data_IF_088387614905
#
_entry.id   IF_088387614905
#
_cell.length_a   1.000
_cell.length_b   1.000
_cell.length_c   1.000
_cell.angle_alpha   90.00
_cell.angle_beta   90.00
_cell.angle_gamma   90.00
#
_symmetry.space_group_name_H-M   'P 1'
#
loop_
_entity.id
_entity.type
_entity.pdbx_description
1 polymer ?
#
# COMPACT_ATOMS: atom_id res chain seq x y z
N UNK A 1 -13.29 10.31 6.96
CA UNK A 1 -12.73 8.47 6.92
C UNK A 1 -12.27 8.47 5.50
N UNK A 2 -11.28 7.68 4.70
CA UNK A 2 -11.34 7.39 3.39
C UNK A 2 -12.53 6.14 3.51
N UNK A 3 -12.58 5.82 2.25
CA UNK A 3 -13.65 4.63 1.64
C UNK A 3 -12.35 3.07 2.46
N UNK A 4 -11.49 3.27 2.05
CA UNK A 4 -10.62 2.27 2.38
C UNK A 4 -10.59 1.82 4.78
N UNK A 5 -10.61 2.94 5.28
CA UNK A 5 -11.12 3.28 6.94
C UNK A 5 -12.57 2.58 6.75
N UNK A 6 -13.29 2.88 6.68
CA UNK A 6 -14.79 2.51 6.65
C UNK A 6 -15.02 0.79 6.10
N UNK A 7 -13.96 0.22 5.11
CA UNK A 7 -14.15 -0.71 5.10
C UNK A 7 -13.58 -1.95 6.04
N UNK A 8 -12.55 -1.02 6.43
CA UNK A 8 -11.71 -1.90 7.30
C UNK A 8 -12.12 -1.41 8.77
N UNK A 9 -13.15 -0.51 9.00
CA UNK A 9 -14.02 -0.76 10.32
C UNK A 9 -14.91 -1.61 10.15
N UNK A 10 -15.99 -1.76 9.06
CA UNK A 10 -16.52 -2.98 8.77
C UNK A 10 -16.41 -4.16 8.76
N UNK A 11 -14.71 -4.56 8.13
CA UNK A 11 -14.41 -6.11 8.45
C UNK A 11 -14.12 -6.07 9.95
N UNK A 12 -13.11 -4.98 10.77
CA UNK A 12 -13.19 -5.13 12.23
C UNK A 12 -14.18 -5.68 12.87
N UNK A 13 -15.56 -4.86 12.82
CA UNK A 13 -16.92 -5.53 13.10
C UNK A 13 -17.36 -6.79 12.62
N UNK A 14 -17.28 -6.90 11.63
CA UNK A 14 -17.53 -8.65 11.22
C UNK A 14 -16.37 -9.31 11.55
N UNK A 15 -15.66 -9.38 12.04
CA UNK A 15 -14.66 -10.31 12.65
C UNK A 15 -15.49 -10.14 14.30
N UNK A 16 -15.19 -8.98 14.68
CA UNK A 16 -15.89 -8.96 16.46
C UNK A 16 -17.04 -9.96 16.43
N UNK A 17 -17.91 -10.28 15.13
CA UNK A 17 -18.94 -10.58 15.27
C UNK A 17 -19.82 -11.64 14.51
N UNK A 18 -18.64 -12.43 14.31
CA UNK A 18 -18.50 -14.36 13.39
C UNK A 18 -19.80 -14.90 13.94
N UNK A 19 -19.87 -15.00 15.42
CA UNK A 19 -20.59 -15.53 16.14
C UNK A 19 -22.49 -15.39 16.16
N UNK A 20 -22.47 -14.29 15.39
CA UNK A 20 -23.98 -13.38 15.70
C UNK A 20 -24.60 -13.47 14.13
N UNK A 21 -25.56 -13.51 13.85
CA UNK A 21 -26.22 -13.01 12.80
C UNK A 21 -25.28 -11.47 11.73
N UNK A 22 -25.26 -11.96 10.61
CA UNK A 22 -24.57 -10.43 10.10
C UNK A 22 -25.13 -10.14 9.12
N UNK A 23 -25.58 -9.01 8.30
CA UNK A 23 -26.49 -8.46 7.37
C UNK A 23 -25.58 -7.60 6.41
N UNK A 24 -25.52 -7.57 5.21
CA UNK A 24 -25.06 -6.73 4.54
C UNK A 24 -25.67 -5.16 4.86
N UNK A 25 -27.08 -5.37 5.09
CA UNK A 25 -27.75 -3.92 5.38
C UNK A 25 -27.03 -3.20 6.32
N UNK A 26 -26.68 -3.95 7.83
CA UNK A 26 -26.67 -3.15 9.02
C UNK A 26 -24.90 -2.93 8.35
N UNK A 27 -24.34 -3.43 7.84
CA UNK A 27 -22.80 -2.75 7.61
C UNK A 27 -22.97 -2.03 6.65
N UNK A 28 -23.48 -1.92 5.60
CA UNK A 28 -23.72 -0.47 5.13
C UNK A 28 -23.91 0.48 5.50
N UNK A 29 -25.09 0.68 6.77
CA UNK A 29 -25.61 1.30 7.78
C UNK A 29 -24.27 2.10 8.58
N UNK A 30 -23.68 0.68 8.85
CA UNK A 30 -22.86 1.82 9.84
C UNK A 30 -21.63 2.12 9.21
N UNK A 31 -21.46 2.11 7.99
CA UNK A 31 -20.32 2.66 7.41
C UNK A 31 -21.19 3.63 6.81
N UNK A 32 -22.33 4.38 6.44
CA UNK A 32 -23.03 5.68 6.07
C UNK A 32 -23.02 5.52 4.89
N UNK A 33 -22.86 3.85 3.66
CA UNK A 33 -23.43 3.78 2.45
C UNK A 33 -24.78 3.60 2.76
N UNK A 34 -25.02 3.34 1.30
CA UNK A 34 -25.91 2.94 0.32
C UNK A 34 -26.03 1.67 0.20
N UNK A 35 -26.59 0.31 0.75
CA UNK A 35 -26.06 -1.04 0.36
C UNK A 35 -25.09 -1.35 -0.82
N UNK A 36 -26.12 -0.98 -2.43
CA UNK A 36 -25.25 -0.87 -3.25
C UNK A 36 -24.04 -0.21 -3.57
N UNK A 37 -24.00 0.65 -3.01
CA UNK A 37 -22.38 1.46 -3.04
C UNK A 37 -21.56 0.27 -2.05
N UNK A 38 -21.91 0.15 -0.76
CA UNK A 38 -21.28 -0.78 -0.12
C UNK A 38 -20.89 -2.11 -0.43
N UNK A 39 -21.91 -2.60 -1.31
CA UNK A 39 -21.55 -3.64 -1.83
C UNK A 39 -20.61 -3.78 -2.71
N UNK A 40 -20.38 -3.18 -3.72
CA UNK A 40 -19.51 -2.93 -4.56
C UNK A 40 -18.37 -1.94 -4.69
N UNK A 41 -18.37 -1.22 -3.25
CA UNK A 41 -16.80 -0.54 -2.72
C UNK A 41 -15.93 -1.75 -1.78
N UNK A 42 -17.31 -2.33 -0.63
CA UNK A 42 -16.57 -3.68 0.00
C UNK A 42 -15.75 -4.58 -0.98
N UNK A 43 -16.65 -5.51 -2.46
CA UNK A 43 -15.70 -6.67 -2.93
C UNK A 43 -14.74 -5.55 -4.17
N UNK A 44 -14.66 -4.40 -4.13
CA UNK A 44 -13.61 -3.69 -4.34
C UNK A 44 -12.56 -3.53 -4.07
N UNK A 45 -12.72 -3.45 -2.62
CA UNK A 45 -11.48 -3.35 -1.26
C UNK A 45 -10.79 -4.47 -1.08
N UNK A 46 -11.73 -6.09 -0.88
CA UNK A 46 -11.80 -6.77 -0.56
C UNK A 46 -11.75 -8.36 -0.85
N UNK A 47 -12.07 -7.87 -2.80
CA UNK A 47 -11.37 -8.76 -3.71
C UNK A 47 -12.86 -9.69 -3.93
N UNK A 48 -13.57 -9.88 -3.01
CA UNK A 48 -14.69 -10.80 -2.82
C UNK A 48 -16.02 -10.25 -2.26
N UNK A 49 -17.30 -10.65 -2.45
CA UNK A 49 -18.48 -10.44 -1.88
C UNK A 49 -18.45 -10.21 -0.63
N UNK A 50 -18.86 -9.27 0.30
CA UNK A 50 -19.13 -9.11 1.59
C UNK A 50 -19.71 -10.61 2.54
N UNK A 51 -21.14 -11.19 1.93
CA UNK A 51 -21.74 -12.08 2.47
C UNK A 51 -20.80 -13.51 1.99
N UNK A 52 -19.64 -13.67 0.73
CA UNK A 52 -18.97 -14.60 0.92
C UNK A 52 -17.76 -14.47 1.79
N UNK A 53 -17.26 -13.10 2.18
CA UNK A 53 -15.98 -13.04 3.12
C UNK A 53 -16.61 -13.22 4.52
N UNK A 54 -17.91 -12.94 4.99
CA UNK A 54 -18.64 -13.54 6.43
C UNK A 54 -18.01 -14.85 6.40
N UNK A 55 -18.94 -15.41 5.21
CA UNK A 55 -18.61 -16.86 4.94
C UNK A 55 -17.57 -17.83 5.29
N UNK A 56 -16.85 -17.29 4.41
CA UNK A 56 -15.34 -18.00 5.06
C UNK A 56 -14.64 -17.68 6.03
N UNK A 57 -14.75 -16.35 6.52
CA UNK A 57 -14.30 -16.36 7.83
C UNK A 57 -14.69 -16.85 9.02
N UNK A 58 -16.02 -17.40 8.90
CA UNK A 58 -16.91 -17.95 9.95
C UNK A 58 -16.53 -19.71 9.71
N UNK A 59 -16.63 -20.43 8.26
CA UNK A 59 -15.70 -21.73 8.10
C UNK A 59 -14.41 -21.60 8.78
N UNK A 60 -13.77 -20.23 8.39
CA UNK A 60 -12.02 -20.60 8.70
C UNK A 60 -11.80 -20.71 10.53
N UNK A 61 -12.37 -19.64 11.26
CA UNK A 61 -12.79 -19.80 12.54
C UNK A 61 -13.32 -21.17 12.81
N UNK A 62 -14.91 -21.62 12.61
CA UNK A 62 -15.27 -22.48 13.05
C UNK A 62 -14.04 -23.94 13.41
N UNK A 63 -13.27 -23.99 11.71
CA UNK A 63 -12.30 -25.34 11.76
C UNK A 63 -11.67 -25.00 12.59
N UNK A 64 -10.46 -24.25 12.75
CA UNK A 64 -9.77 -23.50 14.16
C UNK A 64 -9.98 -24.35 15.54
N UNK A 65 -11.71 -23.63 15.75
CA UNK A 65 -12.10 -24.02 17.17
C UNK A 65 -12.41 -25.59 17.28
N UNK A 66 -12.93 -26.39 16.05
CA UNK A 66 -12.91 -27.69 16.06
C UNK A 66 -11.59 -28.25 15.78
N UNK A 67 -10.95 -27.94 15.02
CA UNK A 67 -9.28 -28.28 15.67
C UNK A 67 -8.60 -28.31 17.13
N UNK A 68 -9.47 -26.97 18.18
CA UNK A 68 -8.97 -27.04 20.06
C UNK A 68 -9.92 -27.96 20.46
N UNK A 69 -10.67 -29.11 19.47
CA UNK A 69 -11.12 -30.22 20.44
C UNK A 69 -12.92 -29.78 20.63
N UNK A 70 -13.43 -28.90 20.45
CA UNK A 70 -14.67 -27.91 20.47
C UNK A 70 -15.44 -29.36 19.37
N UNK A 71 -16.59 -30.04 20.02
CA UNK A 71 -17.62 -30.49 19.25
C UNK A 71 -17.56 -29.79 17.43
N UNK A 72 -18.03 -31.02 16.72
CA UNK A 72 -18.40 -29.70 15.33
C UNK A 72 -19.71 -29.07 15.39
N UNK A 73 -20.11 -29.86 15.72
CA UNK A 73 -22.51 -29.64 16.00
C UNK A 73 -22.30 -28.40 16.65
N UNK A 74 -21.51 -28.03 17.98
CA UNK A 74 -21.64 -27.16 18.61
C UNK A 74 -21.37 -26.01 17.98
N UNK A 75 -19.77 -25.96 17.20
CA UNK A 75 -18.88 -24.97 16.92
C UNK A 75 -19.83 -24.18 15.44
N UNK A 76 -20.63 -25.61 15.12
CA UNK A 76 -21.14 -25.12 13.86
C UNK A 76 -22.35 -24.53 14.04
N UNK A 77 -23.24 -24.46 15.10
CA UNK A 77 -24.84 -23.75 15.57
C UNK A 77 -23.60 -22.08 16.41
N UNK A 78 -22.75 -22.28 16.81
CA UNK A 78 -22.28 -21.18 17.40
C UNK A 78 -22.10 -20.46 16.35
N UNK A 79 -21.53 -20.51 14.89
CA UNK A 79 -20.91 -19.69 14.13
C UNK A 79 -21.91 -18.79 13.27
N UNK A 80 -23.62 -19.88 13.25
CA UNK A 80 -25.18 -19.28 12.94
C UNK A 80 -25.39 -20.23 11.47
N UNK A 81 -24.12 -21.39 11.66
CA UNK A 81 -25.33 -22.60 10.97
C UNK A 81 -26.25 -23.13 11.34
N UNK A 82 -27.58 -23.19 10.71
CA UNK A 82 -28.84 -23.53 11.30
C UNK A 82 -28.45 -24.87 11.77
N UNK A 83 -27.97 -26.04 10.89
CA UNK A 83 -27.72 -27.28 10.98
C UNK A 83 -26.57 -27.49 10.31
N UNK A 84 -25.38 -28.94 11.23
CA UNK A 84 -24.31 -29.05 10.92
C UNK A 84 -24.44 -29.82 9.16
N UNK A 85 -25.26 -30.38 8.84
CA UNK A 85 -25.19 -30.60 6.84
C UNK A 85 -24.93 -29.25 6.22
N UNK A 86 -25.77 -28.46 7.00
CA UNK A 86 -25.26 -26.55 6.24
C UNK A 86 -23.96 -26.26 6.47
N UNK A 87 -23.19 -26.41 7.39
CA UNK A 87 -21.74 -25.96 7.61
C UNK A 87 -20.56 -26.98 6.47
N UNK A 88 -21.55 -28.46 6.83
CA UNK A 88 -20.45 -29.32 6.22
C UNK A 88 -20.73 -28.77 4.32
N UNK A 89 -21.61 -28.66 3.74
CA UNK A 89 -21.79 -28.21 2.31
C UNK A 89 -20.98 -26.69 1.93
N UNK A 90 -21.27 -26.17 3.14
CA UNK A 90 -20.30 -24.96 2.73
C UNK A 90 -18.83 -24.90 3.26
N UNK A 91 -18.31 -26.10 3.88
CA UNK A 91 -17.07 -25.61 4.32
C UNK A 91 -16.57 -26.40 2.78
N UNK A 92 -17.11 -27.72 2.30
CA UNK A 92 -16.75 -29.01 0.91
C UNK A 92 -16.51 -27.85 -0.18
N UNK A 93 -17.51 -27.05 -0.51
CA UNK A 93 -18.07 -25.77 -1.15
C UNK A 93 -16.82 -25.06 -1.49
N UNK A 94 -16.27 -24.64 -0.28
CA UNK A 94 -15.22 -23.61 -0.14
C UNK A 94 -13.78 -24.26 -0.04
N UNK A 95 -13.42 -25.11 0.42
CA UNK A 95 -12.35 -25.85 0.73
C UNK A 95 -12.08 -27.10 -0.15
N UNK A 96 -13.22 -27.30 -1.19
CA UNK A 96 -12.97 -28.58 -1.67
C UNK A 96 -12.34 -30.13 -1.34
N UNK A 97 -12.94 -30.06 0.50
CA UNK A 97 -12.83 -31.98 1.08
C UNK A 97 -13.35 -31.31 2.26
N UNK A 98 -13.87 -32.62 3.08
CA UNK A 98 -14.54 -32.59 4.22
C UNK A 98 -13.63 -31.65 5.72
N UNK A 99 -14.77 -31.22 6.60
CA UNK A 99 -13.78 -30.64 7.65
C UNK A 99 -12.63 -31.88 8.35
N UNK A 100 -13.00 -32.73 8.44
CA UNK A 100 -12.24 -34.04 8.97
C UNK A 100 -11.48 -34.42 7.88
N UNK A 101 -11.20 -34.57 7.13
CA UNK A 101 -10.08 -34.48 5.88
C UNK A 101 -9.32 -33.19 6.06
N UNK A 102 -9.98 -31.99 6.61
CA UNK A 102 -8.72 -30.84 6.50
C UNK A 102 -8.15 -30.52 7.61
N UNK A 103 -8.84 -31.41 8.82
CA UNK A 103 -7.74 -31.02 10.01
C UNK A 103 -7.04 -32.45 9.87
N UNK A 104 -6.54 -33.21 9.06
CA UNK A 104 -5.94 -34.88 9.20
C UNK A 104 -5.07 -34.20 8.40
N UNK A 105 -4.87 -33.14 7.44
CA UNK A 105 -3.95 -32.86 5.79
C UNK A 105 -3.35 -31.67 6.34
N UNK A 106 -3.99 -30.48 7.19
CA UNK A 106 -3.61 -28.69 7.36
C UNK A 106 -3.92 -29.01 8.61
N UNK A 107 -2.70 -28.62 9.87
CA UNK A 107 -2.64 -27.96 10.71
C UNK A 107 -3.34 -26.58 10.49
N UNK A 108 -4.95 -26.97 11.45
CA UNK A 108 -5.62 -25.52 11.62
C UNK A 108 -4.75 -24.54 12.26
N UNK A 109 -4.56 -23.39 11.72
CA UNK A 109 -3.99 -22.10 12.52
C UNK A 109 -5.04 -20.86 13.15
N UNK A 110 -4.66 -20.27 14.05
CA UNK A 110 -5.78 -19.43 14.13
C UNK A 110 -5.89 -18.60 13.37
N UNK A 111 -7.29 -18.17 12.56
CA UNK A 111 -7.49 -16.86 11.79
C UNK A 111 -6.62 -15.80 12.23
N UNK A 112 -6.14 -14.59 10.96
CA UNK A 112 -5.49 -13.89 11.46
C UNK A 112 -6.41 -12.49 10.71
N UNK A 113 -6.76 -11.60 11.31
CA UNK A 113 -7.62 -10.45 11.34
C UNK A 113 -6.83 -9.67 10.20
N UNK A 114 -7.69 -9.21 9.29
CA UNK A 114 -7.57 -8.81 7.94
C UNK A 114 -7.42 -7.17 8.39
N UNK A 115 -6.18 -6.80 8.03
CA UNK A 115 -6.26 -5.40 8.26
C UNK A 115 -5.54 -4.71 6.46
N UNK A 116 -6.46 -4.08 6.16
CA UNK A 116 -6.68 -3.82 4.57
C UNK A 116 -5.43 -2.45 4.57
N UNK A 117 -5.61 -1.89 6.14
CA UNK A 117 -4.44 -0.87 6.60
C UNK A 117 -3.16 -1.31 6.65
N UNK A 118 -2.77 -2.44 7.09
CA UNK A 118 -1.16 -2.84 8.07
C UNK A 118 -1.43 -4.32 6.82
N UNK A 119 -0.13 -4.18 6.64
CA UNK A 119 1.11 -5.68 6.72
C UNK A 119 1.26 -5.55 7.91
N UNK A 120 0.48 -6.45 8.78
CA UNK A 120 0.63 -7.40 10.22
C UNK A 120 2.11 -8.28 9.96
N UNK A 121 2.87 -8.02 10.92
CA UNK A 121 3.94 -8.42 10.93
C UNK A 121 3.55 -10.23 10.82
N UNK A 122 3.91 -10.66 9.88
CA UNK A 122 3.53 -12.51 10.07
C UNK A 122 4.69 -12.87 10.09
N UNK A 123 4.87 -13.27 10.96
CA UNK A 123 5.71 -14.19 11.20
C UNK A 123 5.99 -15.67 10.68
N UNK A 124 6.52 -15.83 9.64
CA UNK A 124 6.34 -17.63 8.93
C UNK A 124 7.80 -18.02 9.25
N UNK A 125 7.54 -19.69 9.87
CA UNK A 125 8.89 -20.17 9.81
C UNK A 125 9.65 -20.36 8.40
N UNK A 126 10.76 -20.36 8.27
CA UNK A 126 11.69 -21.30 7.22
C UNK A 126 11.10 -22.21 6.61
N UNK A 127 10.37 -23.12 7.66
CA UNK A 127 10.23 -24.95 7.29
C UNK A 127 8.52 -24.75 6.25
N UNK A 128 8.01 -23.66 7.08
CA UNK A 128 6.93 -23.02 5.80
C UNK A 128 6.96 -22.64 4.51
N UNK A 129 7.72 -21.38 4.58
CA UNK A 129 8.06 -20.69 3.29
C UNK A 129 8.57 -21.99 2.77
N UNK A 130 9.35 -22.69 2.97
CA UNK A 130 10.19 -24.48 2.00
C UNK A 130 9.22 -25.13 1.25
N UNK A 131 7.63 -25.39 2.10
CA UNK A 131 6.80 -26.10 1.86
C UNK A 131 5.97 -25.48 1.10
N UNK A 132 5.76 -23.84 1.07
CA UNK A 132 5.16 -23.03 0.15
C UNK A 132 6.01 -23.01 -1.57
N UNK A 133 7.21 -22.89 -1.34
CA UNK A 133 8.14 -22.59 -2.24
C UNK A 133 7.83 -24.03 -3.30
N UNK A 134 7.86 -25.10 -2.77
CA UNK A 134 7.12 -26.47 -3.81
C UNK A 134 6.54 -26.06 -4.78
N UNK A 135 5.97 -25.12 -4.91
CA UNK A 135 4.78 -25.04 -5.58
C UNK A 135 5.22 -24.25 -6.66
N UNK A 136 6.61 -23.98 -6.88
CA UNK A 136 7.17 -22.93 -8.19
C UNK A 136 8.40 -23.84 -8.33
N UNK A 137 8.65 -23.96 -9.43
CA UNK A 137 10.23 -24.53 -10.57
C UNK A 137 11.37 -23.90 -10.12
N UNK A 138 11.91 -24.14 -8.74
CA UNK A 138 12.98 -23.15 -8.67
C UNK A 138 14.13 -24.55 -8.14
N UNK A 139 15.20 -24.21 -8.78
CA UNK A 139 16.67 -24.68 -9.04
C UNK A 139 17.06 -25.27 -7.08
N UNK A 140 16.54 -26.76 -6.83
CA UNK A 140 17.42 -26.92 -5.80
C UNK A 140 18.92 -26.77 -5.53
N UNK A 141 19.74 -26.71 -4.30
CA UNK A 141 18.93 -26.75 -3.02
C UNK A 141 18.25 -25.01 -3.02
N UNK A 142 17.48 -25.11 -2.05
CA UNK A 142 16.34 -23.68 -1.95
C UNK A 142 17.30 -22.97 -1.07
N UNK A 143 18.11 -21.82 -0.93
CA UNK A 143 18.22 -21.15 -0.05
C UNK A 143 17.18 -20.01 0.13
N UNK A 144 16.79 -19.03 1.27
CA UNK A 144 16.21 -18.57 1.52
C UNK A 144 16.61 -17.69 3.04
N UNK A 145 16.90 -16.57 2.53
CA UNK A 145 17.45 -15.06 3.34
C UNK A 145 16.69 -14.36 3.82
N UNK A 146 16.39 -13.46 5.08
CA UNK A 146 15.26 -12.79 5.17
C UNK A 146 16.08 -10.89 4.19
N UNK A 147 14.89 -10.19 3.94
CA UNK A 147 15.21 -8.99 3.69
C UNK A 147 15.27 -8.25 4.35
N UNK A 148 16.52 -7.06 4.19
CA UNK A 148 16.82 -6.16 4.73
C UNK A 148 16.84 -5.17 3.67
N UNK A 149 15.61 -3.41 4.47
CA UNK A 149 15.40 -2.80 3.45
C UNK A 149 16.77 -1.59 3.67
N UNK A 150 17.71 -1.69 2.46
CA UNK A 150 18.90 -0.78 2.41
C UNK A 150 18.93 0.44 2.76
N UNK A 151 17.60 1.48 2.34
CA UNK A 151 17.06 2.57 3.23
C UNK A 151 17.02 2.76 4.29
N UNK A 152 16.20 1.59 5.01
CA UNK A 152 16.21 1.91 6.63
C UNK A 152 16.71 1.05 7.55
N UNK A 153 17.52 0.42 6.74
CA UNK A 153 18.38 -0.88 7.98
C UNK A 153 17.61 -2.27 8.40
N UNK A 154 15.89 -1.95 8.22
CA UNK A 154 15.02 -2.80 9.08
C UNK A 154 14.55 -3.80 8.00
N UNK A 155 14.56 -4.94 8.96
CA UNK A 155 13.99 -6.08 7.97
C UNK A 155 12.74 -6.36 7.71
N UNK A 156 12.03 -6.58 6.66
CA UNK A 156 10.82 -7.02 5.82
C UNK A 156 10.26 -7.90 6.58
N UNK A 157 9.71 -8.42 7.51
CA UNK A 157 8.91 -9.33 8.02
C UNK A 157 8.38 -10.16 7.26
N UNK A 158 7.80 -9.47 6.11
CA UNK A 158 6.92 -10.25 4.91
C UNK A 158 7.17 -10.85 3.63
N UNK A 159 8.78 -10.54 3.44
CA UNK A 159 9.98 -10.42 2.32
C UNK A 159 10.94 -11.31 2.74
N UNK A 160 11.35 -11.91 1.67
CA UNK A 160 12.23 -12.92 1.85
C UNK A 160 12.77 -12.96 0.24
N UNK A 161 14.60 -13.43 0.44
CA UNK A 161 15.42 -13.59 -0.89
C UNK A 161 15.37 -15.04 -0.93
N UNK A 162 15.19 -15.66 -1.93
CA UNK A 162 15.05 -16.90 -2.77
C UNK A 162 16.09 -17.18 -3.52
N UNK A 163 17.04 -18.10 -3.38
CA UNK A 163 17.93 -18.60 -4.48
C UNK A 163 19.28 -17.39 -4.90
N UNK A 164 18.58 -15.94 -4.52
CA UNK A 164 19.18 -14.79 -5.07
C UNK A 164 19.16 -14.12 -6.21
N UNK A 165 17.98 -14.60 -6.60
CA UNK A 165 17.49 -14.47 -8.11
C UNK A 165 15.55 -14.31 -7.62
N UNK A 166 15.31 -14.42 -6.39
CA UNK A 166 13.85 -14.23 -6.20
C UNK A 166 13.21 -13.12 -5.44
N UNK A 167 12.76 -12.35 -4.89
CA UNK A 167 11.69 -12.12 -3.87
C UNK A 167 10.63 -12.88 -3.31
N UNK A 168 10.18 -13.22 -2.68
CA UNK A 168 8.83 -14.44 -1.84
C UNK A 168 8.52 -12.93 -0.93
N UNK A 169 7.16 -12.65 -1.18
CA UNK A 169 6.92 -11.61 -0.63
C UNK A 169 5.24 -12.05 -0.20
N UNK A 170 4.27 -11.93 0.77
CA UNK A 170 3.36 -12.80 1.50
C UNK A 170 2.79 -11.54 2.60
N UNK A 171 1.04 -11.64 2.02
CA UNK A 171 0.46 -10.53 2.10
C UNK A 171 -0.95 -10.87 2.53
N UNK A 172 -1.86 -10.33 3.12
CA UNK A 172 -3.28 -10.63 3.23
C UNK A 172 -4.08 -9.84 2.20
N UNK A 173 -3.31 -8.36 1.55
CA UNK A 173 -3.80 -7.88 0.63
C UNK A 173 -3.91 -8.72 -0.38
N UNK A 174 -4.79 -9.58 -1.11
CA UNK A 174 -4.96 -9.69 -2.66
C UNK A 174 -5.12 -8.35 -3.35
N UNK A 175 -5.81 -7.71 -3.13
CA UNK A 175 -5.50 -6.30 -4.27
C UNK A 175 -4.65 -5.85 -4.47
N UNK A 176 -4.01 -5.24 -3.28
CA UNK A 176 -2.57 -4.96 -3.48
C UNK A 176 -1.55 -5.58 -4.38
N UNK A 177 -1.63 -6.63 -4.52
CA UNK A 177 -1.22 -8.06 -4.94
C UNK A 177 -1.31 -7.95 -6.37
N UNK A 178 -2.14 -8.37 -7.11
CA UNK A 178 -2.89 -8.42 -8.03
C UNK A 178 -2.85 -6.87 -8.70
N UNK A 179 -2.90 -5.60 -8.23
CA UNK A 179 -2.27 -4.52 -8.95
C UNK A 179 -0.99 -4.51 -9.44
N UNK A 180 0.01 -5.09 -8.14
CA UNK A 180 1.06 -5.14 -8.24
C UNK A 180 1.54 -6.28 -9.79
N UNK A 181 0.98 -7.22 -10.22
CA UNK A 181 1.27 -8.06 -10.59
C UNK A 181 0.65 -7.71 -12.03
N UNK A 182 -0.49 -7.08 -12.16
CA UNK A 182 -0.70 -6.31 -13.39
C UNK A 182 0.13 -5.07 -13.95
N UNK A 183 0.24 -4.08 -13.33
CA UNK A 183 1.34 -3.32 -13.39
C UNK A 183 2.68 -3.42 -13.77
N UNK A 184 2.86 -4.59 -13.26
CA UNK A 184 4.47 -5.08 -13.57
C UNK A 184 4.74 -5.80 -14.45
N UNK A 185 3.67 -6.41 -15.07
CA UNK A 185 3.12 -7.44 -16.66
C UNK A 185 2.98 -6.28 -17.60
N UNK A 186 2.64 -5.05 -17.31
CA UNK A 186 2.01 -3.89 -18.14
C UNK A 186 3.50 -2.95 -18.42
N UNK A 187 4.21 -2.56 -17.49
CA UNK A 187 5.82 -2.08 -17.26
C UNK A 187 7.14 -3.30 -18.34
N UNK A 188 6.38 -4.44 -17.87
CA UNK A 188 7.42 -5.37 -18.95
C UNK A 188 6.89 -4.97 -20.39
N UNK A 189 5.64 -5.02 -20.92
CA UNK A 189 5.20 -4.84 -22.35
C UNK A 189 6.08 -3.83 -22.82
N UNK A 190 6.43 -2.79 -21.94
CA UNK A 190 7.00 -1.46 -22.10
C UNK A 190 8.35 -1.62 -22.21
N UNK A 191 8.86 -2.50 -22.16
CA UNK A 191 10.60 -2.82 -21.97
C UNK A 191 11.41 -2.39 -20.51
N UNK A 192 10.16 -2.07 -19.84
CA UNK A 192 10.91 -1.93 -18.10
C UNK A 192 11.03 -3.41 -17.80
N UNK A 193 12.13 -3.41 -16.68
CA UNK A 193 12.47 -4.71 -15.88
C UNK A 193 11.35 -4.36 -14.96
N UNK A 194 10.71 -5.41 -14.18
CA UNK A 194 9.56 -4.98 -12.82
C UNK A 194 10.07 -6.06 -12.12
N UNK A 195 8.96 -6.58 -11.14
CA UNK A 195 9.09 -7.17 -10.32
C UNK A 195 7.99 -8.16 -10.95
N UNK A 196 7.84 -8.72 -11.97
CA UNK A 196 7.00 -9.94 -12.44
C UNK A 196 6.81 -10.91 -11.50
N UNK A 197 5.40 -11.26 -11.18
CA UNK A 197 5.28 -12.98 -10.54
C UNK A 197 6.10 -13.83 -11.52
N UNK A 198 6.73 -15.24 -11.14
CA UNK A 198 6.98 -16.47 -11.27
C UNK A 198 5.83 -17.20 -11.07
N UNK A 199 5.30 -17.71 -12.20
CA UNK A 199 4.03 -18.74 -12.36
C UNK A 199 4.33 -19.81 -11.55
N UNK A 200 3.64 -20.35 -10.72
CA UNK A 200 3.57 -21.70 -9.96
C UNK A 200 4.02 -22.58 -10.93
N UNK A 201 3.73 -24.07 -10.49
CA UNK A 201 4.02 -25.04 -11.47
C UNK A 201 2.44 -25.35 -12.10
N UNK A 202 1.70 -24.64 -11.20
CA UNK A 202 0.20 -25.22 -11.98
C UNK A 202 -0.41 -23.57 -12.94
N UNK A 203 0.72 -22.78 -13.04
CA UNK A 203 0.68 -21.82 -13.76
C UNK A 203 -0.43 -20.46 -12.97
N UNK A 204 -0.62 -20.67 -11.43
CA UNK A 204 -1.03 -19.35 -11.12
C UNK A 204 0.29 -18.71 -10.80
N UNK A 205 -0.57 -17.33 -10.26
CA UNK A 205 0.38 -16.28 -10.23
C UNK A 205 0.81 -16.39 -8.77
N UNK A 206 0.04 -17.02 -7.40
CA UNK A 206 0.18 -17.05 -6.33
C UNK A 206 -0.63 -18.10 -5.51
N UNK A 207 0.73 -18.34 -4.20
CA UNK A 207 -0.15 -19.28 -3.75
C UNK A 207 -1.08 -18.81 -2.34
N UNK A 208 -2.23 -19.53 -2.36
CA UNK A 208 -3.18 -19.27 -1.44
C UNK A 208 -2.96 -20.31 -0.08
N UNK A 209 -2.06 -19.99 1.39
CA UNK A 209 -3.04 -20.89 2.42
C UNK A 209 -3.50 -20.13 3.75
N UNK A 210 -4.26 -20.17 3.66
CA UNK A 210 -5.32 -19.32 4.70
C UNK A 210 -5.64 -18.45 4.28
N UNK A 211 -5.32 -17.20 5.21
CA UNK A 211 -6.29 -16.06 4.61
C UNK A 211 -4.48 -15.18 3.69
N UNK A 212 -3.49 -16.19 4.01
CA UNK A 212 -2.01 -15.64 3.17
C UNK A 212 -1.95 -15.61 1.83
N UNK A 213 -1.47 -14.91 1.22
CA UNK A 213 -1.39 -14.93 -0.43
C UNK A 213 0.13 -14.91 -0.34
N UNK A 214 0.80 -15.90 -0.49
CA UNK A 214 2.16 -15.75 -1.12
C UNK A 214 2.08 -15.77 -2.69
N UNK A 215 3.73 -14.99 -2.79
CA UNK A 215 3.86 -14.85 -4.53
C UNK A 215 5.19 -14.57 -4.79
N UNK A 216 5.80 -15.26 -5.94
CA UNK A 216 7.56 -14.97 -5.85
C UNK A 216 7.28 -14.24 -6.70
N UNK A 217 8.97 -13.50 -6.97
CA UNK A 217 8.86 -12.50 -8.61
C UNK A 217 10.17 -12.40 -8.52
N UNK A 218 10.89 -11.88 -9.93
CA UNK A 218 11.87 -12.02 -10.37
C UNK A 218 12.53 -10.62 -9.80
N UNK A 219 13.92 -11.05 -9.00
CA UNK A 219 14.40 -9.92 -8.94
C UNK A 219 15.17 -9.08 -9.67
N UNK A 220 14.77 -7.75 -9.45
CA UNK A 220 15.66 -6.76 -10.60
C UNK A 220 16.52 -6.57 -10.19
N UNK A 221 17.52 -6.61 -11.10
CA UNK A 221 19.09 -6.33 -11.01
C UNK A 221 19.53 -4.91 -10.98
N UNK A 222 19.86 -4.60 -9.89
CA UNK A 222 20.20 -3.06 -10.12
C UNK A 222 20.72 -2.39 -8.36
N UNK A 223 21.10 -0.71 -8.32
CA UNK A 223 21.43 -0.21 -7.47
C UNK A 223 20.03 0.19 -7.19
N UNK A 224 19.50 0.70 -6.03
CA UNK A 224 18.69 1.77 -5.89
C UNK A 224 19.44 3.28 -5.55
N UNK A 225 18.96 3.94 -6.14
CA UNK A 225 19.53 5.26 -5.29
C UNK A 225 19.74 5.34 -3.86
N UNK A 226 20.41 5.43 -3.53
CA UNK A 226 20.29 6.11 -1.80
C UNK A 226 20.41 7.26 -2.04
N UNK A 227 19.82 7.97 -0.71
CA UNK A 227 19.34 9.00 -0.39
C UNK A 227 20.58 10.08 -0.15
N UNK A 228 21.68 9.29 0.57
CA UNK A 228 23.11 10.16 0.75
C UNK A 228 23.54 10.49 -0.50
N UNK A 229 22.89 9.99 -1.10
CA UNK A 229 23.78 10.47 -2.97
C UNK A 229 23.10 11.86 -3.33
N UNK A 230 21.84 11.60 -3.00
CA UNK A 230 21.12 12.91 -3.90
C UNK A 230 21.39 14.41 -3.02
N UNK A 231 22.52 14.47 -2.00
CA UNK A 231 23.13 15.03 -0.94
C UNK A 231 24.59 15.20 -1.61
N UNK A 232 24.83 14.86 -2.48
CA UNK A 232 26.32 14.93 -2.86
C UNK A 232 26.10 16.62 -3.50
N UNK A 233 27.79 16.42 -4.28
CA UNK A 233 28.04 17.97 -5.29
C UNK A 233 27.01 17.84 -6.36
N UNK A 234 26.80 16.71 -7.10
CA UNK A 234 25.92 16.71 -8.55
C UNK A 234 24.53 16.71 -8.58
N UNK A 235 23.79 16.86 -6.97
CA UNK A 235 22.65 16.58 -6.51
C UNK A 235 21.28 17.12 -7.41
N UNK A 236 22.02 18.50 -8.01
CA UNK A 236 20.82 18.88 -8.92
C UNK A 236 20.40 18.06 -10.75
N UNK A 237 21.59 17.46 -10.90
CA UNK A 237 21.28 16.14 -11.58
C UNK A 237 20.58 15.26 -11.29
N UNK A 238 20.87 14.50 -10.51
CA UNK A 238 20.41 13.38 -9.85
C UNK A 238 18.87 13.73 -9.61
N UNK A 239 18.65 14.97 -8.95
CA UNK A 239 17.14 15.60 -8.50
C UNK A 239 15.98 15.64 -10.11
N UNK A 240 17.24 16.13 -10.70
CA UNK A 240 16.16 16.42 -12.60
C UNK A 240 15.95 14.88 -12.87
N UNK A 241 17.02 14.01 -12.55
CA UNK A 241 16.76 12.87 -13.67
C UNK A 241 15.53 11.69 -12.56
N UNK A 242 16.02 11.95 -11.27
CA UNK A 242 14.54 10.91 -10.48
C UNK A 242 13.29 11.71 -10.97
N UNK A 243 13.22 13.17 -11.31
CA UNK A 243 11.88 14.17 -12.07
C UNK A 243 11.52 13.49 -13.28
N UNK A 244 12.71 12.75 -13.70
CA UNK A 244 12.45 12.61 -15.29
C UNK A 244 12.14 11.65 -15.04
N UNK A 245 12.51 10.79 -14.57
CA UNK A 245 12.32 9.14 -14.51
C UNK A 245 10.68 8.60 -13.72
N UNK A 246 10.27 9.43 -13.22
CA UNK A 246 8.80 9.54 -12.27
C UNK A 246 8.14 9.94 -13.45
N UNK A 247 8.28 10.98 -14.59
CA UNK A 247 7.86 11.44 -15.74
C UNK A 247 7.07 9.95 -16.79
N UNK A 248 8.55 9.82 -16.68
CA UNK A 248 8.41 8.22 -17.85
C UNK A 248 7.33 7.27 -17.65
N UNK A 249 7.85 7.08 -15.83
CA UNK A 249 6.05 6.24 -15.25
C UNK A 249 4.90 6.28 -15.19
N UNK A 250 4.98 7.96 -14.91
CA UNK A 250 3.66 8.65 -15.48
C UNK A 250 3.09 8.08 -16.79
N UNK A 251 3.99 8.61 -17.77
CA UNK A 251 3.45 7.97 -19.26
C UNK A 251 3.10 7.01 -19.34
N UNK A 252 3.97 5.47 -18.81
CA UNK A 252 3.19 4.34 -18.72
C UNK A 252 2.14 3.95 -18.13
N UNK A 253 1.99 4.63 -17.08
CA UNK A 253 1.17 4.42 -16.04
C UNK A 253 -0.56 4.81 -16.61
N UNK A 254 -0.79 6.49 -17.46
CA UNK A 254 -1.70 6.59 -17.95
C UNK A 254 -2.05 6.06 -19.27
N UNK A 255 -1.38 5.61 -19.93
CA UNK A 255 -1.56 4.76 -21.35
C UNK A 255 -2.03 3.22 -20.90
N UNK A 256 -1.88 2.90 -19.96
CA UNK A 256 -2.65 1.78 -19.24
C UNK A 256 -3.35 2.41 -18.19
N UNK A 257 -3.62 3.67 -17.78
CA UNK A 257 -5.00 3.63 -16.61
C UNK A 257 -6.53 3.30 -16.77
N UNK A 258 -6.61 2.90 -18.11
CA UNK A 258 -8.36 2.06 -18.32
C UNK A 258 -7.82 0.84 -18.19
N UNK A 259 -7.01 0.04 -17.82
CA UNK A 259 -6.85 -1.52 -17.91
C UNK A 259 -7.16 -1.83 -16.35
N UNK A 260 -7.03 -1.31 -15.61
CA UNK A 260 -6.32 -1.21 -14.26
C UNK A 260 -7.60 -0.93 -13.10
N UNK A 261 -8.26 -1.74 -12.27
CA UNK A 261 -9.00 -1.36 -11.07
C UNK A 261 -8.28 -0.90 -10.30
N UNK A 262 -8.29 -0.16 -9.68
CA UNK A 262 -7.39 0.37 -8.42
C UNK A 262 -8.38 1.51 -7.52
N UNK A 263 -8.28 2.08 -6.31
CA UNK A 263 -8.52 3.02 -5.55
C UNK A 263 -8.76 4.55 -6.48
N UNK A 264 -9.77 4.81 -6.28
CA UNK A 264 -9.91 6.58 -6.74
C UNK A 264 -10.02 7.77 -5.35
N UNK A 265 -9.40 8.04 -4.06
CA UNK A 265 -9.93 8.33 -3.08
C UNK A 265 -9.65 9.73 -3.54
N UNK A 266 -10.52 10.81 -2.80
CA UNK A 266 -10.51 12.30 -3.17
C UNK A 266 -9.67 12.50 -1.92
N UNK A 267 -8.46 13.10 -2.44
CA UNK A 267 -7.47 13.20 -1.51
C UNK A 267 -8.23 14.49 -0.54
N UNK A 268 -8.78 15.49 -1.70
CA UNK A 268 -9.20 17.11 -0.75
C UNK A 268 -10.17 16.35 0.36
N UNK A 269 -10.84 15.40 0.34
CA UNK A 269 -11.68 15.51 0.88
C UNK A 269 -11.05 14.86 2.09
N UNK A 270 -10.16 13.37 1.81
CA UNK A 270 -9.19 12.69 2.73
C UNK A 270 -8.69 13.37 3.57
N UNK A 271 -8.18 14.62 3.14
CA UNK A 271 -7.00 15.49 4.02
C UNK A 271 -7.95 16.27 4.84
N UNK A 272 -9.14 16.97 4.07
CA UNK A 272 -10.12 17.49 5.22
C UNK A 272 -10.78 16.87 6.57
N UNK A 273 -11.37 16.06 6.03
CA UNK A 273 -12.20 14.87 7.02
C UNK A 273 -11.68 13.86 7.69
N UNK A 274 -10.29 14.06 7.57
CA UNK A 274 -9.43 13.08 8.51
C UNK A 274 -8.12 13.32 8.31
N UNK A 275 -6.98 13.85 7.83
CA UNK A 275 -5.89 14.17 8.37
C UNK A 275 -5.48 15.22 9.10
N UNK A 276 -6.44 16.41 8.73
CA UNK A 276 -6.50 17.38 9.46
C UNK A 276 -6.71 17.30 10.78
N UNK A 277 -8.26 16.89 10.93
CA UNK A 277 -8.34 16.44 12.53
C UNK A 277 -7.46 15.61 13.35
N UNK A 278 -6.90 14.70 12.55
CA UNK A 278 -5.67 13.58 13.29
C UNK A 278 -4.37 14.87 13.65
N UNK A 279 -3.99 15.21 12.23
CA UNK A 279 -2.51 16.42 12.69
C UNK A 279 -3.00 17.54 13.48
N UNK A 280 -3.87 18.36 13.37
CA UNK A 280 -4.14 19.68 14.20
C UNK A 280 -3.98 18.93 16.11
N UNK A 281 -3.96 17.40 16.23
CA UNK A 281 -3.32 17.10 17.93
C UNK A 281 -2.59 17.54 17.79
N UNK A 282 -1.12 17.02 17.30
CA UNK A 282 -0.01 17.45 16.63
C UNK A 282 1.11 18.19 16.31
N UNK A 283 0.33 18.92 15.54
CA UNK A 283 0.84 20.45 14.99
C UNK A 283 1.12 21.27 15.96
N UNK A 284 2.19 22.16 15.82
CA UNK A 284 1.91 23.80 16.25
C UNK A 284 1.52 24.92 15.86
N UNK A 285 0.86 24.74 14.01
CA UNK A 285 0.28 25.40 13.11
C UNK A 285 -1.03 26.24 13.69
N UNK A 286 -1.20 27.58 12.99
CA UNK A 286 -2.13 27.90 13.27
C UNK A 286 -3.55 27.95 12.93
N UNK A 287 -4.56 27.73 12.79
CA UNK A 287 -5.95 27.48 12.79
C UNK A 287 -6.09 27.92 11.05
N UNK A 288 -5.11 29.02 11.37
CA UNK A 288 -5.61 30.06 9.36
C UNK A 288 -4.92 29.14 8.53
N UNK A 289 -3.49 28.70 8.97
CA UNK A 289 -3.03 27.90 7.94
C UNK A 289 -3.99 26.68 7.30
N UNK A 290 -4.93 25.73 8.17
CA UNK A 290 -5.66 24.98 8.08
C UNK A 290 -6.99 25.56 6.73
N UNK A 291 -7.58 26.23 6.91
CA UNK A 291 -8.65 27.54 6.86
C UNK A 291 -8.21 27.71 5.34
N UNK A 292 -6.78 28.53 5.40
CA UNK A 292 -6.07 28.93 3.65
C UNK A 292 -6.17 27.53 3.16
N UNK A 293 -5.40 26.42 3.70
CA UNK A 293 -5.58 25.30 2.84
C UNK A 293 -6.14 25.05 2.38
N UNK A 294 -8.21 24.32 2.85
CA UNK A 294 -9.01 24.10 2.66
C UNK A 294 -9.57 25.01 1.52
N UNK A 295 -9.74 26.29 2.01
CA UNK A 295 -10.28 27.79 0.55
C UNK A 295 -9.47 27.29 -0.55
N UNK A 296 -8.11 27.29 -0.34
CA UNK A 296 -7.60 27.43 -1.84
C UNK A 296 -7.34 26.49 -2.75
N UNK A 297 -6.79 25.25 -1.81
CA UNK A 297 -6.87 24.00 -2.11
C UNK A 297 -7.71 23.09 -2.92
N UNK A 298 -9.35 23.65 -2.69
CA UNK A 298 -10.57 23.52 -3.18
C UNK A 298 -10.77 24.05 -4.55
N UNK A 299 -10.45 25.65 -5.00
CA UNK A 299 -10.29 25.98 -6.14
C UNK A 299 -9.31 25.60 -7.32
N UNK A 300 -8.22 24.89 -6.53
CA UNK A 300 -7.43 24.15 -7.93
C UNK A 300 -7.72 22.78 -8.11
N UNK A 301 -8.51 21.79 -6.53
CA UNK A 301 -8.46 20.29 -7.15
C UNK A 301 -9.37 20.42 -7.91
N UNK A 302 -10.69 20.73 -8.17
CA UNK A 302 -11.24 20.17 -9.53
C UNK A 302 -10.49 19.79 -11.28
N UNK A 303 -9.68 21.09 -11.23
CA UNK A 303 -9.13 20.70 -12.56
C UNK A 303 -7.61 20.36 -12.47
N UNK A 304 -7.07 19.62 -11.42
CA UNK A 304 -5.79 18.42 -11.42
C UNK A 304 -5.87 17.25 -12.27
N UNK A 305 -5.15 17.10 -13.54
CA UNK A 305 -5.10 15.97 -13.68
C UNK A 305 -5.26 14.64 -12.72
N UNK A 306 -5.49 13.24 -13.11
CA UNK A 306 -5.56 11.96 -12.09
C UNK A 306 -5.22 10.91 -13.34
N UNK A 307 -4.82 10.01 -12.34
CA UNK A 307 -4.32 8.95 -13.34
C UNK A 307 -3.77 8.01 -12.44
N UNK A 308 -3.59 6.76 -12.54
CA UNK A 308 -2.66 5.83 -11.66
C UNK A 308 -1.01 6.42 -11.40
N UNK A 309 -0.96 6.52 -10.07
CA UNK A 309 0.06 7.23 -9.27
C UNK A 309 0.94 5.76 -8.71
N UNK A 310 2.07 5.97 -8.54
CA UNK A 310 2.78 4.75 -8.04
C UNK A 310 2.34 5.27 -5.70
N UNK A 311 1.75 6.30 -5.83
CA UNK A 311 1.88 6.64 -4.19
C UNK A 311 3.23 6.68 -3.27
N UNK A 312 4.07 5.88 -4.07
CA UNK A 312 5.50 5.87 -2.92
C UNK A 312 6.71 5.78 -3.88
N UNK A 313 6.84 6.69 -4.68
CA UNK A 313 8.13 6.92 -5.48
C UNK A 313 9.26 7.41 -4.82
N UNK A 314 9.71 6.97 -3.19
CA UNK A 314 10.87 7.27 -2.78
C UNK A 314 12.29 7.05 -3.85
N UNK A 315 13.19 7.48 -3.93
CA UNK A 315 13.86 7.14 -4.37
C UNK A 315 14.90 5.48 -4.11
N UNK A 316 14.23 5.13 -3.00
CA UNK A 316 14.78 3.99 -3.03
C UNK A 316 14.16 2.59 -3.63
N UNK A 317 12.77 3.14 -3.82
CA UNK A 317 12.29 2.53 -4.70
C UNK A 317 12.25 2.10 -6.54
N UNK A 318 13.20 3.46 -6.65
CA UNK A 318 13.76 3.09 -8.19
C UNK A 318 14.99 2.36 -8.23
N UNK A 319 14.86 1.77 -9.24
CA UNK A 319 16.40 0.36 -9.62
C UNK A 319 16.75 1.20 -10.82
N UNK A 320 17.97 1.23 -10.61
CA UNK A 320 19.38 2.09 -11.70
C UNK A 320 20.10 0.78 -12.16
N UNK A 321 20.51 0.76 -13.02
CA UNK A 321 21.76 -0.06 -13.94
C UNK A 321 22.42 0.46 -14.81
N UNK A 322 23.64 0.90 -14.68
CA UNK A 322 24.66 1.26 -15.57
C UNK A 322 24.44 2.86 -15.69
N UNK A 323 23.82 3.71 -14.86
CA UNK A 323 23.02 4.91 -15.33
C UNK A 323 21.98 4.84 -15.68
N UNK A 324 21.04 4.15 -15.92
CA UNK A 324 19.36 3.86 -16.83
C UNK A 324 18.68 3.22 -15.73
N UNK A 325 17.16 3.45 -15.64
CA UNK A 325 16.26 3.33 -14.89
C UNK A 325 16.31 1.86 -15.01
N UNK A 326 15.97 0.76 -14.54
CA UNK A 326 15.30 -0.44 -14.63
C UNK A 326 14.88 -0.77 -14.46
N UNK A 327 13.74 -0.50 -13.27
CA UNK A 327 11.97 -0.50 -12.65
C UNK A 327 12.13 0.45 -11.99
N UNK A 328 10.81 0.44 -11.36
CA UNK A 328 10.07 0.57 -10.33
C UNK A 328 10.37 -0.33 -9.50
N UNK A 329 10.00 -1.11 -7.61
CA UNK A 329 9.71 -1.60 -7.10
C UNK A 329 8.29 -1.07 -6.27
N UNK A 330 7.65 -1.93 -5.59
CA UNK A 330 6.56 -1.68 -4.64
C UNK A 330 5.64 -0.97 -5.01
N UNK A 331 4.45 -1.52 -6.04
CA UNK A 331 3.01 -0.77 -6.50
C UNK A 331 1.77 -1.44 -5.36
N UNK A 332 2.38 -1.59 -4.61
CA UNK A 332 1.62 -2.18 -3.45
C UNK A 332 0.02 -1.27 -3.14
N UNK A 333 0.61 0.72 -3.24
CA UNK A 333 0.19 1.45 -2.63
C UNK A 333 -0.16 1.92 -3.72
N UNK A 334 -0.30 1.68 -4.85
CA UNK A 334 -0.88 2.51 -6.26
C UNK A 334 -1.97 3.02 -6.55
N UNK A 335 -2.78 4.52 -6.35
CA UNK A 335 -4.02 4.61 -6.35
C UNK A 335 -3.87 5.35 -8.04
N UNK A 336 -5.64 5.38 -8.22
CA UNK A 336 -5.77 6.83 -9.10
C UNK A 336 -5.94 8.17 -8.42
N UNK A 337 -4.63 9.20 -8.19
CA UNK A 337 -4.86 10.21 -7.71
C UNK A 337 -4.59 11.30 -8.47
N UNK A 338 -4.53 12.97 -8.31
CA UNK A 338 -3.44 13.58 -8.86
C UNK A 338 -2.13 12.93 -9.00
N UNK A 339 -1.82 13.36 -10.72
CA UNK A 339 -0.25 13.13 -10.58
C UNK A 339 0.73 13.86 -10.46
N UNK A 340 0.45 15.06 -10.00
CA UNK A 340 1.58 15.88 -9.42
C UNK A 340 2.03 15.34 -7.80
N UNK A 341 1.08 14.00 -6.93
CA UNK A 341 1.49 13.72 -5.96
C UNK A 341 3.08 13.01 -5.91
N UNK A 342 3.02 12.39 -6.96
CA UNK A 342 4.35 11.49 -7.15
C UNK A 342 5.76 12.08 -6.96
N UNK A 343 5.62 13.21 -8.01
CA UNK A 343 7.13 14.39 -7.38
C UNK A 343 6.90 14.60 -6.79
N UNK A 344 6.02 15.39 -5.67
CA UNK A 344 5.85 15.72 -4.25
C UNK A 344 6.76 14.90 -3.55
N UNK A 345 5.88 13.55 -3.42
CA UNK A 345 6.23 12.62 -2.33
C UNK A 345 7.46 12.26 -2.76
N UNK A 346 7.80 12.27 -3.39
CA UNK A 346 9.56 11.70 -3.87
C UNK A 346 10.40 12.97 -3.27
N UNK A 347 10.19 14.04 -3.85
CA UNK A 347 10.80 15.35 -2.58
C UNK A 347 10.87 15.40 -1.22
N UNK A 348 9.50 14.95 -0.84
CA UNK A 348 9.13 15.12 0.72
C UNK A 348 9.89 13.85 1.35
N UNK A 349 9.73 12.58 0.60
CA UNK A 349 10.30 11.57 1.46
C UNK A 349 12.29 11.96 1.76
N UNK A 350 13.10 12.31 0.42
CA UNK A 350 13.96 12.76 1.11
C UNK A 350 14.18 13.46 1.92
N UNK A 351 13.46 14.84 1.95
CA UNK A 351 13.12 15.55 3.06
C UNK A 351 13.41 14.90 4.65
N UNK A 352 12.29 13.96 4.84
CA UNK A 352 12.08 13.51 5.67
C UNK A 352 13.34 12.30 6.21
N UNK A 353 14.07 12.05 5.51
CA UNK A 353 14.67 11.10 5.55
C UNK A 353 15.95 11.36 6.06
N UNK A 354 16.19 13.37 5.96
CA UNK A 354 17.43 13.93 6.17
C UNK A 354 17.32 14.93 7.34
N UNK A 355 15.89 15.16 7.56
CA UNK A 355 15.29 16.36 8.21
C UNK A 355 15.91 16.59 9.56
N UNK A 356 17.11 17.77 9.73
CA UNK A 356 17.69 17.98 11.44
C UNK A 356 16.99 19.45 11.37
N UNK A 357 15.80 19.78 12.41
CA UNK A 357 15.44 21.09 12.28
C UNK A 357 16.79 21.95 12.98
N UNK A 358 16.93 23.19 12.20
CA UNK A 358 17.69 24.20 12.14
C UNK A 358 18.53 24.22 11.32
N UNK A 359 19.39 22.98 9.91
CA UNK A 359 19.66 22.93 9.37
C UNK A 359 19.67 23.93 8.40
N UNK A 360 19.86 24.90 8.50
CA UNK A 360 19.97 25.90 6.90
C UNK A 360 20.06 25.38 5.97
N UNK A 361 21.64 24.73 6.08
CA UNK A 361 22.51 24.63 4.34
C UNK A 361 21.70 23.66 4.05
N UNK A 362 21.22 22.68 4.69
CA UNK A 362 20.56 21.31 4.06
C UNK A 362 19.37 21.57 3.38
N UNK A 363 18.32 22.78 4.30
CA UNK A 363 17.46 22.27 4.11
C UNK A 363 17.32 23.91 2.52
N UNK A 364 18.24 24.65 2.36
CA UNK A 364 18.75 25.33 1.26
C UNK A 364 18.54 24.37 0.19
N UNK A 365 19.72 23.48 0.60
CA UNK A 365 20.09 22.22 -0.69
C UNK A 365 18.66 21.21 -1.10
N UNK A 366 17.73 20.89 -0.20
CA UNK A 366 16.64 20.20 -0.71
C UNK A 366 15.84 21.14 -1.24
N UNK A 367 15.40 22.60 -1.13
CA UNK A 367 14.56 23.33 -1.96
C UNK A 367 15.73 23.35 -3.39
N UNK A 368 16.65 23.38 -3.35
CA UNK A 368 17.16 23.11 -4.78
C UNK A 368 16.68 21.47 -5.79
N UNK A 369 16.98 21.00 -4.63
CA UNK A 369 16.72 19.10 -5.26
C UNK A 369 15.26 19.38 -5.12
N UNK A 370 14.15 19.61 -4.57
CA UNK A 370 13.04 19.48 -4.86
C UNK A 370 12.31 20.34 -6.24
N UNK A 371 13.42 21.56 -6.63
CA UNK A 371 12.65 22.20 -7.37
C UNK A 371 13.37 21.25 -8.93
N UNK A 372 14.22 20.78 -8.77
CA UNK A 372 14.95 19.94 -9.80
C UNK A 372 13.86 18.74 -10.14
N UNK A 373 13.57 17.77 -9.29
CA UNK A 373 12.62 16.65 -9.73
C UNK A 373 11.60 17.56 -9.73
N UNK A 374 10.71 18.65 -9.78
CA UNK A 374 9.78 19.37 -10.40
C UNK A 374 10.38 19.65 -11.82
N UNK A 375 11.20 19.98 -12.08
CA UNK A 375 11.61 20.77 -13.39
C UNK A 375 12.28 19.14 -14.46
N UNK A 376 12.28 18.51 -13.61
CA UNK A 376 12.47 17.21 -14.72
C UNK A 376 11.18 16.16 -14.95
N UNK A 377 10.32 16.29 -13.86
CA UNK A 377 9.10 15.85 -14.21
C UNK A 377 8.47 16.41 -15.41
N UNK A 378 8.64 17.76 -15.54
CA UNK A 378 7.54 18.63 -15.98
C UNK A 378 8.37 18.68 -17.80
N UNK A 379 9.98 18.20 -17.98
CA UNK A 379 9.89 18.40 -18.78
C UNK A 379 9.63 16.97 -19.80
N UNK A 380 9.09 15.89 -18.89
CA UNK A 380 8.57 14.96 -19.58
C UNK A 380 6.86 15.07 -19.66
N UNK A 381 6.48 15.49 -18.81
CA UNK A 381 5.21 14.96 -18.36
C UNK A 381 4.06 16.52 -18.33
N UNK A 382 4.67 17.39 -19.02
CA UNK A 382 4.16 18.89 -18.84
C UNK A 382 3.25 19.41 -18.39
N UNK A 383 3.86 19.86 -17.26
CA UNK A 383 2.57 20.67 -15.94
C UNK A 383 1.77 21.60 -16.62
N UNK A 384 0.85 22.00 -16.44
CA UNK A 384 0.07 22.88 -16.40
C UNK A 384 0.47 24.17 -15.52
N UNK A 385 -0.20 25.01 -15.57
CA UNK A 385 -0.20 26.29 -14.58
C UNK A 385 -1.20 26.29 -13.05
N UNK A 386 -2.13 25.15 -13.23
CA UNK A 386 -2.89 25.18 -12.17
C UNK A 386 -1.96 24.13 -11.07
N UNK A 387 -1.89 23.16 -12.01
CA UNK A 387 -0.63 21.77 -11.53
C UNK A 387 0.28 23.01 -10.72
N UNK A 388 1.09 23.61 -11.05
CA UNK A 388 2.63 24.66 -10.75
C UNK A 388 1.95 25.44 -9.33
N UNK A 389 1.15 26.00 -9.59
CA UNK A 389 0.30 26.09 -8.42
C UNK A 389 -0.61 25.56 -7.24
N UNK A 390 -0.79 24.58 -7.93
CA UNK A 390 -0.87 23.37 -6.90
C UNK A 390 -0.25 22.50 -5.82
N UNK A 391 1.33 22.92 -6.38
CA UNK A 391 2.42 21.84 -5.42
C UNK A 391 2.39 22.41 -4.34
N UNK A 392 2.02 23.07 -3.56
CA UNK A 392 2.30 23.94 -2.23
C UNK A 392 1.57 23.08 -1.65
N UNK A 393 0.25 22.72 -1.88
CA UNK A 393 -0.53 21.90 -1.24
C UNK A 393 -1.15 20.67 -1.48
N UNK A 394 -0.24 19.94 -2.45
CA UNK A 394 0.28 18.88 -2.81
C UNK A 394 0.96 18.65 -1.30
N UNK A 395 2.25 19.10 -1.78
CA UNK A 395 2.78 18.82 -0.23
C UNK A 395 2.57 18.83 1.02
N UNK A 396 1.33 19.88 1.34
CA UNK A 396 1.09 19.86 2.48
C UNK A 396 -0.12 18.95 2.70
N UNK A 397 -0.50 18.18 1.84
CA UNK A 397 -1.54 17.01 2.02
C UNK A 397 -0.78 15.83 2.32
N UNK A 398 0.60 15.85 1.79
CA UNK A 398 1.44 14.58 2.01
C UNK A 398 1.85 14.29 3.14
N UNK A 399 2.13 15.30 3.68
CA UNK A 399 2.47 15.97 5.32
C UNK A 399 1.08 15.02 6.34
N UNK A 400 0.19 16.11 5.92
CA UNK A 400 -0.62 15.98 6.64
C UNK A 400 -1.03 14.43 6.84
N UNK A 401 -1.26 13.99 5.83
CA UNK A 401 -1.40 12.38 5.91
C UNK A 401 -0.54 11.71 6.25
N UNK A 402 0.92 11.78 6.23
CA UNK A 402 1.91 11.28 7.05
C UNK A 402 1.80 11.31 8.77
N UNK A 403 1.12 12.66 9.46
CA UNK A 403 0.93 12.94 10.09
C UNK A 403 0.19 12.16 10.89
N UNK A 404 -0.84 12.08 10.30
CA UNK A 404 -2.24 11.28 10.76
C UNK A 404 -1.82 10.08 10.52
N UNK A 405 -1.87 9.47 9.42
CA UNK A 405 -1.11 7.70 9.75
C UNK A 405 0.28 7.38 10.46
N UNK A 406 1.18 8.17 10.88
CA UNK A 406 2.61 7.71 11.93
C UNK A 406 1.71 7.77 13.05
N UNK A 407 0.92 8.92 13.78
CA UNK A 407 0.23 8.87 14.74
C UNK A 407 -0.72 8.16 15.43
N UNK A 408 -1.17 7.42 14.48
CA UNK A 408 -2.21 6.49 14.77
C UNK A 408 -1.49 4.90 15.03
N UNK A 409 -0.23 4.82 14.94
CA UNK A 409 0.94 3.86 15.31
C UNK A 409 1.75 4.41 16.37
N UNK A 410 1.41 3.68 17.09
CA UNK A 410 2.64 3.99 18.71
C UNK A 410 4.05 3.56 18.15
N UNK A 411 4.42 2.63 17.33
CA UNK A 411 5.93 2.22 16.50
C UNK A 411 6.28 3.41 15.69
N UNK A 412 5.74 4.72 15.18
CA UNK A 412 6.23 5.67 14.29
C UNK A 412 6.06 6.80 14.72
N UNK A 413 6.43 7.14 16.28
CA UNK A 413 5.98 8.26 17.16
C UNK A 413 7.27 9.29 16.41
N UNK A 414 8.31 8.89 16.19
CA UNK A 414 9.60 9.67 15.45
C UNK A 414 9.49 10.38 14.22
N UNK A 415 8.71 9.29 13.63
CA UNK A 415 8.40 9.54 12.08
C UNK A 415 7.44 10.82 12.19
N UNK A 416 6.33 10.58 13.14
CA UNK A 416 5.32 11.41 13.49
C UNK A 416 5.44 13.29 14.05
N UNK A 417 6.30 13.20 14.79
CA UNK A 417 7.08 14.31 14.95
C UNK A 417 8.42 15.21 14.08
N UNK A 418 8.87 14.12 13.06
CA UNK A 418 9.71 14.63 11.88
C UNK A 418 9.16 15.68 11.45
N UNK A 419 8.05 14.17 10.63
CA UNK A 419 7.01 14.97 9.52
C UNK A 419 5.88 16.46 10.07
N UNK A 420 5.47 16.69 11.68
CA UNK A 420 5.12 17.64 12.01
C UNK A 420 6.13 19.16 12.57
N UNK A 421 7.00 18.72 12.43
CA UNK A 421 7.97 19.65 12.44
C UNK A 421 8.63 20.35 10.66
N UNK A 422 8.82 19.31 9.89
CA UNK A 422 8.61 19.73 8.28
C UNK A 422 7.61 20.35 8.04
N UNK A 423 6.42 20.20 8.15
CA UNK A 423 5.37 21.09 7.81
C UNK A 423 5.17 22.49 8.52
N UNK A 424 5.70 22.36 9.65
CA UNK A 424 5.68 23.66 10.09
C UNK A 424 7.14 24.71 9.62
N UNK A 425 7.83 24.33 9.22
CA UNK A 425 8.92 24.40 8.27
C UNK A 425 8.71 25.10 6.80
N UNK A 426 8.71 24.03 6.51
CA UNK A 426 7.24 24.50 4.67
C UNK A 426 6.33 25.51 4.93
N UNK A 427 5.64 25.23 5.58
CA UNK A 427 4.58 26.66 6.18
C UNK A 427 5.16 28.39 6.01
N UNK A 428 6.60 28.07 7.23
CA UNK A 428 6.88 29.38 7.45
C UNK A 428 7.87 30.00 6.24
N UNK A 429 7.68 28.94 5.25
CA UNK A 429 8.71 28.74 3.97
C UNK A 429 7.87 29.01 2.67
N UNK A 430 6.50 29.15 2.93
CA UNK A 430 5.77 28.46 1.95
C UNK A 430 5.62 29.43 0.28
N UNK A 431 6.35 30.53 0.34
CA UNK A 431 7.06 31.08 -1.21
C UNK A 431 7.83 30.94 -1.94
N UNK A 432 8.98 29.68 -1.13
CA UNK A 432 10.00 29.35 -1.75
C UNK A 432 9.49 27.85 -2.51
N UNK A 433 8.36 27.40 -2.11
CA UNK A 433 8.18 26.19 -2.69
C UNK A 433 7.18 26.61 -4.09
N UNK A 434 6.97 27.90 -4.64
CA UNK A 434 6.16 28.37 -5.96
C UNK A 434 6.85 28.14 -6.85
N UNK A 435 6.51 27.19 -8.08
CA UNK A 435 7.18 27.45 -9.01
C UNK A 435 6.39 28.09 -10.45
N UNK A 436 7.57 28.92 -10.63
CA UNK A 436 7.03 29.40 -11.88
C UNK A 436 7.20 28.91 -13.23
#
# INVERSE_FOLDING_TARGET
MNYLDMIQNSINYIEINLKTELSASELARATGFSLFHYYRLFQSVTGIPVMHYILKRKLTHAIYDISLGQKMIDVALSYGFETHSGFFKAFKREYNCSPTEYLKTYKAVKPYKINLIREECIMISHRKIKKILKNWDIKEPVTIHSFYNESSGHKLENTWVVNHDYFMKVGTNIIGLKQHIALSKSFKKEGLESAIPVPTIDNEEYVVDGDLYYFLTYRVQGECIKSDEIYKEDSRLTARYIGEIIGQLHVILEKHDKEFVCNEPNLYESVKNWAIPEAKKYTRLPNSFYEEYLENFSKFYPYLPRHIIHRDPNPSNIMMKDGRLVGFIDFELSERNIRIFDPCYAATSILSESFIENDDEKLRKWLKIFKHIIMGYDSICKLSKEEKLAIPYIIYSIQLLCIAYFNSHNKFGELARVNSEMLCWLYNNKELLIIK
#
